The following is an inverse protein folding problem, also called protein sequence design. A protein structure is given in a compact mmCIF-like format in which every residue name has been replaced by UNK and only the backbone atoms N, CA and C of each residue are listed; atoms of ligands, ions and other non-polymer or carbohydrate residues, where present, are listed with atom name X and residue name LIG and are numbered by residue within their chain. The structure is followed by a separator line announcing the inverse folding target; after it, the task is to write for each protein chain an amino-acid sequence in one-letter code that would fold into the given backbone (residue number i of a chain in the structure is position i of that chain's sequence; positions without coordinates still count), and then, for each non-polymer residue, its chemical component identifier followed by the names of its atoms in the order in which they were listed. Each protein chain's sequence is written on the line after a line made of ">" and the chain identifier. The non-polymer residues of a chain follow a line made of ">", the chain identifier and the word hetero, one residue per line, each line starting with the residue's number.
data_IF_034886879626
#
_entry.id   IF_034886879626
#
_cell.length_a   1.000
_cell.length_b   1.000
_cell.length_c   1.000
_cell.angle_alpha   90.00
_cell.angle_beta   90.00
_cell.angle_gamma   90.00
#
_symmetry.space_group_name_H-M   'P 1'
#
loop_
_entity.id
_entity.type
_entity.pdbx_description
1 polymer ?
#
# COMPACT_ATOMS: atom_id res chain seq x y z
N UNK A 1 -5.68 -22.46 -8.55
CA UNK A 1 -4.93 -21.96 -7.76
C UNK A 1 -5.80 -21.30 -6.68
N UNK A 2 -4.74 -21.42 -5.82
CA UNK A 2 -4.65 -21.65 -3.95
C UNK A 2 -4.81 -20.40 -3.75
N UNK A 3 -5.44 -19.74 -3.56
CA UNK A 3 -5.40 -18.64 -2.61
C UNK A 3 -5.69 -18.99 -1.33
N UNK A 4 -4.77 -18.03 -0.33
CA UNK A 4 -4.48 -19.05 0.86
C UNK A 4 -4.96 -17.42 1.79
N UNK A 5 -5.71 -18.00 2.67
CA UNK A 5 -6.35 -16.41 3.62
C UNK A 5 -5.77 -17.09 4.75
N UNK A 6 -4.77 -15.49 5.52
CA UNK A 6 -3.07 -15.43 6.44
C UNK A 6 -3.58 -14.64 7.62
N UNK A 7 -4.84 -14.01 7.22
CA UNK A 7 -5.33 -13.10 8.16
C UNK A 7 -6.68 -13.10 8.01
N UNK A 8 -7.97 -13.39 8.93
CA UNK A 8 -9.04 -13.54 8.87
C UNK A 8 -9.50 -12.25 10.00
N UNK A 9 -10.97 -11.80 10.11
CA UNK A 9 -11.45 -10.61 10.37
C UNK A 9 -10.73 -10.53 12.19
N UNK A 10 -10.77 -11.81 13.31
CA UNK A 10 -10.35 -11.39 14.70
C UNK A 10 -8.68 -11.34 14.39
N UNK A 11 -7.79 -11.61 13.49
CA UNK A 11 -6.55 -11.53 13.51
C UNK A 11 -5.83 -10.01 12.93
N UNK A 12 -7.18 -9.19 11.66
CA UNK A 12 -6.90 -7.93 11.51
C UNK A 12 -7.24 -7.10 12.76
N UNK A 13 -8.52 -7.31 13.71
CA UNK A 13 -8.85 -6.49 14.65
C UNK A 13 -7.91 -6.70 15.95
N UNK A 14 -7.01 -7.62 16.17
CA UNK A 14 -5.93 -8.05 17.02
C UNK A 14 -5.12 -6.89 16.69
N UNK A 15 -4.53 -7.11 15.16
CA UNK A 15 -3.46 -6.09 14.57
C UNK A 15 -3.83 -4.80 14.82
N UNK A 16 -4.89 -4.56 14.42
CA UNK A 16 -5.45 -3.27 14.83
C UNK A 16 -5.01 -2.63 16.24
N UNK A 17 -5.73 -3.59 17.14
CA UNK A 17 -5.87 -3.41 18.59
C UNK A 17 -4.06 -3.09 19.04
N UNK A 18 -3.48 -3.96 18.53
CA UNK A 18 -2.07 -3.75 18.92
C UNK A 18 -1.10 -2.32 18.52
N UNK A 19 -1.31 -2.56 17.13
CA UNK A 19 -1.33 -0.96 16.52
C UNK A 19 -1.52 0.36 17.25
N UNK A 20 -3.00 0.03 17.27
CA UNK A 20 -3.19 1.58 18.72
C UNK A 20 -2.82 1.90 19.66
N UNK A 21 -2.05 0.75 20.01
CA UNK A 21 -1.46 0.48 21.31
C UNK A 21 -0.29 1.09 21.35
N UNK A 22 0.66 0.73 20.30
CA UNK A 22 1.97 1.20 19.86
C UNK A 22 2.25 3.02 19.70
N UNK A 23 0.82 3.29 18.79
CA UNK A 23 1.00 4.14 18.46
C UNK A 23 0.58 5.44 19.84
N UNK A 24 -0.26 5.02 20.41
CA UNK A 24 -0.39 5.67 21.99
C UNK A 24 0.95 5.47 22.53
N UNK A 25 1.89 4.54 22.35
CA UNK A 25 3.00 4.57 23.77
C UNK A 25 3.88 5.43 22.96
N UNK A 26 4.46 4.97 21.59
CA UNK A 26 5.33 5.81 20.62
C UNK A 26 4.66 7.61 20.76
N UNK A 27 3.71 8.07 20.79
CA UNK A 27 3.06 9.55 20.76
C UNK A 27 2.97 9.86 22.37
N UNK A 28 3.41 8.93 23.24
CA UNK A 28 2.72 9.67 24.73
C UNK A 28 1.71 9.87 25.34
N UNK A 29 0.32 9.45 24.15
CA UNK A 29 -1.15 10.06 24.60
C UNK A 29 -1.14 9.73 22.98
N UNK A 30 -3.00 10.45 22.86
CA UNK A 30 -3.82 10.94 21.90
C UNK A 30 -3.15 12.23 21.55
N UNK A 31 -2.98 13.44 21.90
CA UNK A 31 -2.27 14.44 22.25
C UNK A 31 -1.47 14.68 20.55
N UNK A 32 -2.38 15.76 20.07
CA UNK A 32 -1.36 16.41 18.53
C UNK A 32 -1.34 15.34 17.02
N UNK A 33 -1.89 14.13 17.98
CA UNK A 33 -1.94 12.58 17.30
C UNK A 33 -2.80 13.03 15.47
N UNK A 34 -2.02 12.93 14.06
CA UNK A 34 -2.91 13.45 13.20
C UNK A 34 -2.84 11.78 12.30
N UNK A 35 -4.10 10.75 11.91
CA UNK A 35 -4.25 9.73 11.00
C UNK A 35 -4.40 10.23 9.88
N UNK A 36 -3.09 9.78 8.78
CA UNK A 36 -3.52 10.03 6.84
C UNK A 36 -3.81 8.70 7.40
N UNK A 37 -5.28 7.80 6.16
CA UNK A 37 -5.21 7.13 5.55
C UNK A 37 -4.86 7.00 3.94
N UNK A 38 -3.80 6.01 3.47
CA UNK A 38 -3.68 6.20 2.13
C UNK A 38 -4.91 5.21 1.30
N UNK A 39 -5.65 5.98 0.36
CA UNK A 39 -7.13 5.84 -0.49
C UNK A 39 -6.59 4.04 -0.98
N UNK A 40 -7.39 3.61 -1.23
CA UNK A 40 -8.90 3.46 -0.42
C UNK A 40 -8.97 2.83 1.00
N UNK A 41 -8.07 1.39 1.24
CA UNK A 41 -8.40 0.82 2.35
C UNK A 41 -7.39 1.16 3.43
N UNK A 42 -5.80 1.62 3.31
CA UNK A 42 -5.67 2.48 3.93
C UNK A 42 -6.61 3.55 4.73
N UNK A 43 -7.47 4.46 4.00
CA UNK A 43 -8.09 4.99 5.14
C UNK A 43 -9.26 4.53 5.71
N UNK A 44 -9.55 3.36 5.51
CA UNK A 44 -10.76 2.59 6.19
C UNK A 44 -10.15 1.91 7.02
N UNK A 45 -8.81 1.85 7.47
CA UNK A 45 -8.25 1.44 8.53
C UNK A 45 -7.70 2.08 9.09
N UNK A 46 -7.08 3.17 8.80
CA UNK A 46 -7.10 4.42 9.53
C UNK A 46 -8.12 5.11 10.53
N UNK A 47 -9.41 4.79 10.19
CA UNK A 47 -10.60 5.39 10.84
C UNK A 47 -10.69 4.43 11.85
N UNK A 48 -10.22 2.83 12.10
CA UNK A 48 -10.68 2.01 12.68
C UNK A 48 -9.42 2.19 14.10
N UNK A 49 -8.15 3.00 13.66
CA UNK A 49 -7.21 2.82 14.36
C UNK A 49 -7.71 3.84 15.41
N UNK A 50 -8.09 5.23 14.84
CA UNK A 50 -8.46 6.47 16.05
C UNK A 50 -9.76 5.61 16.56
N UNK A 51 -10.76 4.99 16.13
CA UNK A 51 -11.86 4.81 16.99
C UNK A 51 -10.99 3.65 18.23
N UNK A 52 -10.64 2.90 17.54
CA UNK A 52 -9.60 1.96 18.70
C UNK A 52 -9.08 3.17 20.04
N UNK A 53 -8.16 3.67 19.45
CA UNK A 53 -7.70 5.03 20.22
C UNK A 53 -8.35 5.93 21.34
N UNK A 54 -9.55 6.73 20.45
CA UNK A 54 -10.41 7.22 20.92
C UNK A 54 -11.25 6.28 22.28
N UNK A 55 -11.60 4.87 21.78
CA UNK A 55 -11.95 3.94 23.04
C UNK A 55 -10.68 3.97 24.34
N UNK A 56 -9.21 3.64 23.89
CA UNK A 56 -8.38 3.69 24.69
C UNK A 56 -8.31 4.67 25.91
N UNK A 57 -8.36 5.65 25.32
CA UNK A 57 -8.43 7.22 25.78
C UNK A 57 -9.42 7.56 25.65
N UNK A 58 -10.61 7.76 26.26
CA UNK A 58 -12.07 8.43 26.18
C UNK A 58 -12.05 9.63 26.99
N UNK A 59 -11.15 10.39 27.98
CA UNK A 59 -10.93 11.28 27.97
C UNK A 59 -10.39 12.66 27.26
N UNK A 60 -9.39 11.98 26.17
CA UNK A 60 -8.61 12.46 25.07
C UNK A 60 -9.33 13.62 24.53
N UNK A 61 -8.73 15.10 24.00
CA UNK A 61 -9.70 15.19 22.39
C UNK A 61 -9.61 13.76 21.64
N UNK A 62 -10.87 14.58 20.23
CA UNK A 62 -10.66 13.35 19.14
C UNK A 62 -9.78 13.62 18.36
N UNK A 63 -8.86 11.75 17.95
CA UNK A 63 -7.70 12.08 17.41
C UNK A 63 -8.72 12.21 16.00
N UNK A 64 -7.44 13.40 15.33
CA UNK A 64 -7.59 13.67 13.26
C UNK A 64 -7.70 12.53 13.16
N UNK A 65 -8.46 12.05 12.05
CA UNK A 65 -8.29 11.52 10.93
C UNK A 65 -8.62 11.90 9.78
N UNK A 66 -8.04 11.80 8.78
CA UNK A 66 -8.08 12.31 7.17
C UNK A 66 -7.58 11.55 6.04
N UNK A 67 -7.89 11.50 5.15
CA UNK A 67 -7.37 10.78 3.71
C UNK A 67 -6.25 11.58 3.21
N UNK A 68 -5.18 11.08 2.09
CA UNK A 68 -4.32 11.27 1.97
C UNK A 68 -3.82 10.76 0.30
N UNK A 69 -4.88 11.43 -0.81
CA UNK A 69 -4.61 11.20 -2.49
C UNK A 69 -3.02 11.04 -2.46
N UNK A 70 -2.54 10.35 -3.07
CA UNK A 70 -0.95 10.34 -3.38
C UNK A 70 -1.12 9.87 -5.12
N UNK A 71 -2.37 9.69 -5.97
CA UNK A 71 -2.33 9.36 -7.04
C UNK A 71 -1.43 9.90 -8.18
N UNK A 72 -1.33 11.41 -7.66
CA UNK A 72 -0.96 12.55 -8.43
C UNK A 72 0.69 12.70 -8.26
N UNK A 73 1.37 12.32 -7.40
CA UNK A 73 2.82 12.11 -6.49
C UNK A 73 3.77 10.85 -7.35
N UNK A 74 3.20 10.06 -7.51
CA UNK A 74 3.56 8.61 -7.97
C UNK A 74 4.23 8.86 -9.55
N UNK A 75 5.85 8.23 -9.01
CA UNK A 75 6.66 8.40 -10.21
C UNK A 75 6.92 6.85 -11.22
N UNK A 76 5.59 6.18 -10.91
CA UNK A 76 5.51 5.21 -11.69
C UNK A 76 3.95 5.39 -12.59
N UNK A 77 3.29 6.36 -12.88
CA UNK A 77 2.27 7.08 -13.46
C UNK A 77 2.13 6.19 -15.04
N UNK A 78 3.06 6.32 -15.45
CA UNK A 78 3.30 5.42 -16.86
C UNK A 78 3.37 3.96 -17.23
N UNK A 79 3.49 2.99 -15.75
CA UNK A 79 3.63 1.58 -15.97
C UNK A 79 2.44 1.18 -15.11
N UNK A 80 1.37 2.13 -14.20
CA UNK A 80 0.49 1.90 -13.37
C UNK A 80 -0.91 1.37 -13.91
N UNK A 81 -2.05 0.92 -13.52
CA UNK A 81 -3.13 1.24 -14.16
C UNK A 81 -3.46 2.55 -13.14
N UNK A 82 -3.82 3.85 -14.23
CA UNK A 82 -4.42 4.67 -13.26
C UNK A 82 -5.57 5.13 -12.34
N UNK A 83 -5.50 5.29 -11.12
CA UNK A 83 -6.75 4.93 -10.24
C UNK A 83 -7.03 6.24 -10.53
N UNK A 84 -8.27 6.53 -10.87
CA UNK A 84 -9.58 7.73 -10.21
C UNK A 84 -8.89 8.66 -9.15
N UNK A 85 -8.43 9.72 -9.07
CA UNK A 85 -7.78 10.67 -7.85
C UNK A 85 -9.19 10.62 -6.99
N UNK A 86 -8.68 10.42 -6.01
CA UNK A 86 -9.62 10.17 -4.72
C UNK A 86 -9.33 11.91 -3.75
N UNK A 87 -10.45 12.48 -3.17
CA UNK A 87 -10.16 13.71 -2.57
C UNK A 87 -9.15 13.45 -1.13
N UNK A 88 -8.07 14.74 -1.34
CA UNK A 88 -7.42 14.24 0.23
C UNK A 88 -8.29 15.85 1.06
N UNK A 89 -8.22 14.98 2.30
CA UNK A 89 -9.02 15.60 3.35
C UNK A 89 -8.41 15.32 4.19
N UNK A 90 -7.38 16.48 4.75
CA UNK A 90 -6.76 16.64 5.90
C UNK A 90 -7.86 17.50 7.19
N UNK A 91 -7.65 17.16 8.46
CA UNK A 91 -8.58 17.29 9.62
C UNK A 91 -7.71 18.82 10.22
N UNK A 92 -7.78 19.91 9.73
CA UNK A 92 -6.97 20.96 10.31
C UNK A 92 -5.60 21.00 9.57
N UNK A 93 -4.83 21.89 10.25
CA UNK A 93 -3.32 22.03 10.07
C UNK A 93 -2.43 21.09 11.07
N UNK A 94 -1.63 20.22 9.84
CA UNK A 94 -0.42 19.28 10.34
C UNK A 94 0.81 19.67 11.19
N UNK A 95 0.88 21.09 11.19
CA UNK A 95 2.47 21.56 11.63
C UNK A 95 2.44 21.32 12.92
N UNK A 96 3.65 21.04 13.23
CA UNK A 96 4.48 20.50 14.72
C UNK A 96 3.48 19.13 15.08
N UNK A 97 2.23 18.84 14.11
CA UNK A 97 1.78 17.29 14.48
C UNK A 97 2.36 16.25 14.48
N UNK A 98 2.40 14.80 15.37
CA UNK A 98 2.71 14.22 14.90
C UNK A 98 1.42 12.86 14.08
N UNK A 99 2.52 12.55 12.79
CA UNK A 99 1.22 12.44 11.58
C UNK A 99 1.71 10.56 11.31
N UNK A 100 0.22 9.98 11.52
CA UNK A 100 0.73 8.41 11.61
C UNK A 100 0.01 8.32 9.84
N UNK A 101 0.87 8.28 8.65
CA UNK A 101 0.41 7.67 7.44
C UNK A 101 0.01 6.13 7.69
N UNK A 102 -1.27 5.94 7.45
CA UNK A 102 -1.54 4.26 7.54
C UNK A 102 -2.25 3.74 5.96
N UNK A 103 -1.59 2.28 5.60
CA UNK A 103 -1.53 1.97 4.54
C UNK A 103 -2.02 0.54 4.71
N UNK A 104 -2.42 -0.53 3.61
CA UNK A 104 -3.01 -1.87 3.68
C UNK A 104 -2.00 -2.84 3.60
N UNK A 105 -0.76 -2.53 3.05
CA UNK A 105 0.29 -3.48 2.31
C UNK A 105 1.35 -2.33 2.33
N UNK A 106 1.91 -2.58 2.52
CA UNK A 106 3.58 -2.03 2.67
C UNK A 106 4.51 -3.43 1.44
N UNK A 107 4.70 -2.62 0.26
CA UNK A 107 5.70 -3.23 -1.08
C UNK A 107 6.85 -2.81 -1.17
N UNK A 108 7.38 -2.05 -2.27
CA UNK A 108 8.19 -0.86 -2.83
C UNK A 108 8.68 -0.18 -1.84
N UNK A 109 7.50 0.32 -1.28
CA UNK A 109 7.35 1.74 -0.36
C UNK A 109 7.30 3.20 -1.05
N UNK A 110 7.11 3.08 -2.44
CA UNK A 110 6.71 4.12 -4.04
C UNK A 110 5.61 4.73 -3.74
N UNK A 111 4.40 4.28 -3.21
CA UNK A 111 3.18 5.05 -2.58
C UNK A 111 3.37 5.43 -1.03
N UNK A 112 4.15 5.32 -0.52
CA UNK A 112 4.51 6.03 1.13
C UNK A 112 5.70 7.01 0.74
N UNK A 113 6.72 6.85 -0.73
CA UNK A 113 7.60 8.20 -1.12
C UNK A 113 6.34 9.57 -1.70
N UNK A 114 5.34 9.06 -2.55
CA UNK A 114 4.66 9.78 -2.68
C UNK A 114 3.71 10.34 -1.52
N UNK A 115 3.20 9.79 -0.54
CA UNK A 115 2.53 10.32 0.49
C UNK A 115 3.69 11.50 1.09
N UNK A 116 5.13 10.77 1.59
CA UNK A 116 5.63 12.05 1.74
C UNK A 116 5.72 13.25 1.45
N UNK A 117 6.24 13.38 -0.48
CA UNK A 117 6.25 14.12 -0.91
C UNK A 117 4.54 15.13 -0.96
N UNK A 118 3.46 14.60 -0.91
CA UNK A 118 2.27 14.83 -1.00
C UNK A 118 2.14 15.99 0.42
N UNK A 119 2.39 14.96 1.78
CA UNK A 119 2.16 15.69 2.82
C UNK A 119 2.94 16.72 2.98
N UNK A 120 3.88 17.39 2.51
CA UNK A 120 4.34 18.90 2.63
C UNK A 120 3.87 19.85 1.61
N UNK A 121 2.74 19.62 1.01
CA UNK A 121 1.74 20.58 0.54
C UNK A 121 0.63 20.96 1.65
N UNK A 122 0.80 20.20 2.61
CA UNK A 122 -0.30 20.35 3.69
C UNK A 122 0.29 20.61 4.84
N UNK A 123 1.70 20.55 4.81
CA UNK A 123 2.44 21.40 6.70
C UNK A 123 3.29 20.83 6.58
N UNK A 124 3.80 21.25 7.95
CA UNK A 124 5.32 20.45 8.85
C UNK A 124 5.04 19.85 9.63
N UNK A 125 4.73 18.74 9.43
CA UNK A 125 4.39 17.99 10.58
C UNK A 125 6.20 17.92 11.20
N UNK A 126 6.04 17.27 13.26
CA UNK A 126 7.01 17.70 13.76
C UNK A 126 7.74 15.79 13.62
N UNK A 127 6.90 15.19 13.21
CA UNK A 127 7.23 13.81 12.97
C UNK A 127 6.43 13.36 12.49
N UNK A 128 6.59 11.94 11.49
CA UNK A 128 6.13 11.24 10.02
C UNK A 128 6.64 10.09 10.60
N UNK A 129 5.02 9.11 11.13
CA UNK A 129 5.32 7.46 10.96
C UNK A 129 4.34 6.71 10.28
N UNK A 130 4.80 5.67 9.98
CA UNK A 130 4.08 4.58 9.23
C UNK A 130 3.66 3.12 10.14
N UNK A 131 2.05 3.07 9.49
CA UNK A 131 1.28 1.77 10.19
C UNK A 131 0.98 1.29 8.67
N UNK A 132 1.06 0.13 8.83
CA UNK A 132 0.59 -0.90 7.97
C UNK A 132 -0.09 -1.94 8.46
N UNK A 133 -1.24 -2.85 8.02
CA UNK A 133 -1.83 -4.01 8.08
C UNK A 133 -0.67 -5.00 8.03
N UNK A 134 -0.10 -5.31 6.31
CA UNK A 134 0.67 -6.45 6.22
C UNK A 134 2.20 -5.65 5.72
N UNK A 135 3.06 -5.71 6.24
CA UNK A 135 4.55 -5.92 5.65
C UNK A 135 4.92 -7.12 4.71
N UNK A 136 5.07 -6.88 3.62
CA UNK A 136 5.06 -8.27 2.43
C UNK A 136 7.10 -7.92 2.35
N UNK A 137 7.57 -7.37 2.81
CA UNK A 137 9.02 -6.88 2.22
C UNK A 137 9.32 -6.31 0.84
N UNK A 138 10.10 -6.43 -0.04
CA UNK A 138 10.55 -5.88 -1.04
C UNK A 138 10.95 -4.40 -1.42
N UNK A 139 11.58 -4.35 -0.49
CA UNK A 139 11.92 -3.01 -0.63
C UNK A 139 12.45 -2.43 -1.87
N UNK A 140 12.07 -1.20 -2.47
CA UNK A 140 12.94 -0.51 -3.43
C UNK A 140 13.51 0.71 -2.63
N UNK A 141 12.88 0.99 -2.26
CA UNK A 141 13.17 2.30 -1.26
C UNK A 141 13.60 2.16 0.35
N UNK A 142 14.20 2.94 0.67
CA UNK A 142 14.55 2.68 2.22
C UNK A 142 13.54 3.41 3.08
N UNK A 143 12.29 2.67 3.27
CA UNK A 143 11.51 2.58 3.64
C UNK A 143 11.20 1.53 4.68
N UNK A 144 10.75 1.97 6.09
CA UNK A 144 10.01 1.11 7.31
C UNK A 144 9.11 1.33 7.54
N UNK A 145 7.90 0.58 7.84
CA UNK A 145 7.05 0.85 8.62
C UNK A 145 7.13 0.92 10.42
N UNK A 146 6.55 1.72 11.02
CA UNK A 146 7.29 1.95 12.93
C UNK A 146 5.85 0.92 13.17
N UNK A 147 4.88 0.58 12.41
CA UNK A 147 3.85 0.01 12.93
C UNK A 147 3.43 -0.86 12.12
N UNK A 148 3.66 -2.84 12.44
CA UNK A 148 3.68 -3.49 11.44
C UNK A 148 2.18 -4.45 12.21
N UNK A 149 1.25 -4.56 11.17
CA UNK A 149 0.26 -5.76 11.79
C UNK A 149 0.67 -7.01 11.49
N UNK A 150 1.15 -6.71 10.39
CA UNK A 150 1.75 -8.60 10.36
C UNK A 150 3.12 -8.75 9.40
N UNK A 151 4.10 -9.26 9.71
CA UNK A 151 5.21 -9.33 8.61
C UNK A 151 4.83 -10.59 7.91
N UNK A 152 4.74 -10.63 6.42
CA UNK A 152 4.18 -11.89 6.09
C UNK A 152 5.12 -11.72 4.47
N UNK A 153 6.83 -12.18 4.97
CA UNK A 153 7.33 -12.56 3.61
C UNK A 153 6.96 -13.29 2.56
N UNK A 154 6.56 -13.45 1.49
CA UNK A 154 6.30 -13.07 0.24
C UNK A 154 7.19 -13.56 -0.93
N UNK A 155 7.33 -14.20 -2.12
CA UNK A 155 7.66 -14.00 -2.99
C UNK A 155 7.29 -12.67 -4.09
N UNK A 156 8.36 -12.17 -5.12
CA UNK A 156 7.89 -11.20 -5.85
C UNK A 156 6.61 -11.28 -6.56
N UNK A 157 6.65 -12.40 -7.16
CA UNK A 157 5.36 -12.74 -8.27
C UNK A 157 3.86 -13.14 -7.40
N UNK A 158 4.12 -13.54 -5.64
CA UNK A 158 2.91 -13.14 -4.89
C UNK A 158 2.04 -12.02 -4.98
N UNK A 159 0.87 -12.06 -4.57
CA UNK A 159 -0.18 -11.24 -4.14
C UNK A 159 -0.56 -11.23 -2.92
N UNK A 160 -0.36 -10.27 -2.07
CA UNK A 160 -1.45 -9.89 -1.31
C UNK A 160 -2.59 -9.16 -1.52
N UNK A 161 -3.90 -10.06 -1.29
CA UNK A 161 -5.39 -9.46 -0.96
C UNK A 161 -5.97 -8.86 0.23
N UNK A 162 -5.87 -7.32 0.09
CA UNK A 162 -6.19 -7.32 1.82
C UNK A 162 -8.06 -7.09 1.42
N UNK A 163 -8.55 -7.19 2.27
CA UNK A 163 -10.29 -7.01 2.47
C UNK A 163 -10.75 -6.36 3.62
N UNK A 164 -11.53 -5.07 3.34
CA UNK A 164 -11.83 -4.79 4.31
C UNK A 164 -13.54 -4.54 4.47
N UNK A 165 -13.92 -4.74 5.32
CA UNK A 165 -15.59 -4.92 5.37
C UNK A 165 -16.02 -3.37 4.53
N UNK A 166 -15.61 -2.57 5.27
CA UNK A 166 -16.16 -0.88 4.71
C UNK A 166 -16.02 -1.20 3.23
N UNK A 167 -15.37 -1.53 2.25
CA UNK A 167 -14.78 -1.78 0.90
C UNK A 167 -15.48 -2.67 0.52
N UNK A 168 -15.42 -3.96 0.85
CA UNK A 168 -15.06 -5.57 0.17
C UNK A 168 -16.66 -5.43 0.55
N UNK A 169 -17.03 -5.61 1.79
CA UNK A 169 -18.38 -6.49 2.22
C UNK A 169 -17.75 -7.68 3.14
N UNK A 170 -16.79 -8.01 3.05
CA UNK A 170 -16.06 -9.38 3.93
C UNK A 170 -14.51 -8.59 4.08
N UNK A 171 -13.91 -9.17 5.19
CA UNK A 171 -12.74 -8.84 5.86
C UNK A 171 -11.51 -10.05 5.94
N UNK A 172 -10.57 -10.13 5.40
CA UNK A 172 -9.84 -11.09 5.87
C UNK A 172 -8.33 -10.83 4.76
N UNK A 173 -7.07 -11.40 4.93
CA UNK A 173 -6.00 -10.90 3.93
C UNK A 173 -5.67 -12.19 3.59
N UNK A 174 -5.22 -12.06 2.26
CA UNK A 174 -5.03 -13.66 1.55
C UNK A 174 -3.59 -13.61 0.35
N UNK A 175 -2.86 -14.52 0.38
CA UNK A 175 -1.92 -14.53 -0.63
C UNK A 175 -2.45 -15.45 -1.91
N UNK A 176 -2.19 -14.79 -2.78
CA UNK A 176 -2.06 -15.51 -4.19
C UNK A 176 -0.97 -15.99 -5.26
N UNK A 177 -0.61 -16.71 -5.25
CA UNK A 177 0.56 -17.18 -6.32
C UNK A 177 0.24 -16.43 -7.57
N UNK A 178 0.61 -15.53 -8.06
CA UNK A 178 0.63 -14.87 -9.66
C UNK A 178 1.08 -15.66 -10.59
N UNK A 179 -0.03 -15.86 -11.46
CA UNK A 179 0.76 -16.93 -12.56
C UNK A 179 1.68 -16.27 -13.09
N UNK A 180 2.68 -17.44 -13.61
CA UNK A 180 3.83 -17.12 -14.79
C UNK A 180 2.95 -16.70 -16.07
N UNK A 181 2.74 -15.82 -16.80
CA UNK A 181 2.28 -15.78 -17.65
C UNK A 181 3.43 -14.49 -17.88
N UNK A 182 4.24 -14.68 -19.06
CA UNK A 182 5.06 -14.28 -19.54
C UNK A 182 6.39 -14.50 -19.93
N UNK A 183 6.51 -15.60 -20.04
CA UNK A 183 8.01 -15.53 -21.40
C UNK A 183 7.76 -15.68 -22.94
N UNK A 184 7.85 -14.67 -23.68
CA UNK A 184 7.53 -14.32 -24.90
C UNK A 184 8.18 -15.53 -25.41
N UNK A 185 7.69 -16.52 -26.43
CA UNK A 185 7.72 -17.25 -27.27
C UNK A 185 8.86 -15.86 -28.47
N UNK A 186 10.02 -15.84 -28.12
CA UNK A 186 11.28 -15.82 -29.53
C UNK A 186 10.71 -16.51 -30.52
N UNK A 187 9.76 -16.53 -31.25
CA UNK A 187 9.97 -17.35 -32.58
C UNK A 187 10.81 -16.43 -33.74
N UNK A 188 11.77 -17.16 -33.83
CA UNK A 188 12.70 -16.88 -34.37
C UNK A 188 11.65 -17.07 -35.96
N UNK A 189 12.73 -15.61 -36.43
CA UNK A 189 11.97 -15.31 -38.13
C UNK A 189 13.82 -15.55 -38.40
N UNK A 190 13.93 -16.76 -39.47
CA UNK A 190 15.00 -17.34 -40.35
C UNK A 190 14.64 -17.75 -41.35
N UNK A 191 14.64 -16.92 -42.38
CA UNK A 191 13.60 -17.27 -44.09
C UNK A 191 15.31 -17.70 -44.65
N UNK A 192 14.86 -19.09 -44.83
CA UNK A 192 16.04 -19.80 -45.93
C UNK A 192 15.17 -19.41 -47.22
N UNK A 193 15.97 -18.40 -48.28
CA UNK A 193 15.18 -18.07 -49.30
C UNK A 193 15.89 -18.71 -50.14
N UNK A 194 15.17 -19.98 -50.71
CA UNK A 194 15.76 -21.18 -51.94
C UNK A 194 14.97 -21.35 -52.89
N UNK A 195 15.06 -20.41 -54.27
CA UNK A 195 15.27 -21.06 -55.75
C UNK A 195 15.40 -19.41 -56.49
N UNK A 196 16.42 -20.05 -57.08
CA UNK A 196 17.09 -20.90 -58.36
C UNK A 196 16.18 -20.27 -59.53
N UNK A 197 17.87 -19.51 -59.97
CA UNK A 197 17.65 -18.82 -61.39
C UNK A 197 19.47 -19.00 -62.19
N UNK A 198 19.43 -20.01 -62.92
CA UNK A 198 20.30 -19.95 -63.70
C UNK A 198 20.18 -21.20 -64.17
N UNK A 199 19.47 -21.42 -65.48
CA UNK A 199 19.94 -22.05 -66.78
C UNK A 199 19.87 -21.56 -67.69
N UNK A 200 21.30 -21.22 -68.42
CA UNK A 200 21.29 -20.78 -70.40
C UNK A 200 22.14 -21.91 -70.75
N UNK A 201 20.93 -21.61 -72.23
CA UNK A 201 22.20 -22.60 -73.58
C UNK A 201 21.47 -24.02 -73.67
N UNK A 202 20.84 -24.19 -74.98
CA UNK A 202 21.82 -25.04 -75.83
C UNK A 202 21.36 -24.74 -77.55
N UNK A 203 22.04 -24.25 -77.98
CA UNK A 203 21.70 -24.75 -79.54
C UNK A 203 20.18 -24.63 -80.06
#
# INVERSE_FOLDING_TARGET
>A
MTERTVLTQADITRALTRISHEILESNRGAENLVILGIPTRGVALARRIAEIIQRIEPTSAAVRVGSLDVTMYRDDLAHTRTRTPSPTQVPGSIDGATVVLVDDVLYSGRTIRAALDALGDHGRPSVVRLAVLVDRGHRELPIRADFVGKNLPSASHERINVHVTEIDGDEFVSIDGGSDDGDGSHGDSDSTDTRAATDGGTQ
#
